data_IF_611125146422
#
_entry.id   IF_611125146422
#
_cell.length_a   1.000
_cell.length_b   1.000
_cell.length_c   1.000
_cell.angle_alpha   90.00
_cell.angle_beta   90.00
_cell.angle_gamma   90.00
#
_symmetry.space_group_name_H-M   'P 1'
#
loop_
_entity.id
_entity.type
_entity.pdbx_description
1 polymer ?
#
# COMPACT_ATOMS: atom_id res chain seq x y z
N UNK A 1 -19.30 25.21 9.75
CA UNK A 1 -19.69 25.56 8.23
C UNK A 1 -18.26 25.28 7.26
N UNK A 2 -17.63 26.25 8.36
CA UNK A 2 -15.62 25.56 7.53
C UNK A 2 -15.46 24.30 7.77
N UNK A 3 -15.64 23.99 8.88
CA UNK A 3 -15.25 22.58 9.36
C UNK A 3 -15.93 21.83 8.87
N UNK A 4 -17.04 21.50 8.42
CA UNK A 4 -17.83 20.34 7.74
C UNK A 4 -18.01 20.42 6.34
N UNK A 5 -17.34 21.81 5.24
CA UNK A 5 -16.61 21.81 4.71
C UNK A 5 -15.29 21.08 4.32
N UNK A 6 -14.47 21.24 4.91
CA UNK A 6 -12.82 21.19 5.18
C UNK A 6 -13.11 19.04 5.05
N UNK A 7 -14.15 18.48 6.03
CA UNK A 7 -14.24 17.09 6.28
C UNK A 7 -14.96 16.32 5.08
N UNK A 8 -16.14 17.41 4.15
CA UNK A 8 -16.31 16.81 2.94
C UNK A 8 -15.35 16.61 1.94
N UNK A 9 -14.54 17.91 1.75
CA UNK A 9 -13.57 18.03 0.92
C UNK A 9 -12.66 16.49 1.45
N UNK A 10 -12.21 17.07 2.44
CA UNK A 10 -10.84 15.71 2.66
C UNK A 10 -11.48 14.23 2.54
N UNK A 11 -12.99 13.87 2.51
CA UNK A 11 -13.44 11.97 2.61
C UNK A 11 -13.68 12.09 0.98
N UNK A 12 -14.18 13.00 0.09
CA UNK A 12 -14.29 12.99 -1.54
C UNK A 12 -12.84 12.73 -1.92
N UNK A 13 -11.85 13.73 -1.11
CA UNK A 13 -10.33 13.07 -2.11
C UNK A 13 -9.99 12.29 -1.74
N UNK A 14 -10.13 11.33 -0.29
CA UNK A 14 -9.77 10.20 0.15
C UNK A 14 -10.37 9.07 -0.67
N UNK A 15 -11.61 9.00 -1.05
CA UNK A 15 -12.42 8.32 -2.10
C UNK A 15 -11.82 8.07 -3.54
N UNK A 16 -11.54 9.83 -4.08
CA UNK A 16 -11.28 10.00 -5.49
C UNK A 16 -9.63 9.21 -5.18
N UNK A 17 -8.57 8.95 -4.66
CA UNK A 17 -7.24 8.43 -3.86
C UNK A 17 -7.70 6.99 -4.39
N UNK A 18 -8.63 6.34 -3.76
CA UNK A 18 -8.36 5.17 -3.57
C UNK A 18 -9.09 4.33 -4.75
N UNK A 19 -9.74 4.93 -5.67
CA UNK A 19 -10.54 4.70 -6.80
C UNK A 19 -9.22 4.50 -7.97
N UNK A 20 -8.55 5.93 -7.64
CA UNK A 20 -7.33 6.16 -8.92
C UNK A 20 -6.06 5.37 -8.54
N UNK A 21 -6.24 4.76 -7.22
CA UNK A 21 -5.52 3.68 -6.98
C UNK A 21 -5.48 2.75 -7.49
N UNK A 22 -6.79 2.28 -7.46
CA UNK A 22 -7.15 0.71 -7.48
C UNK A 22 -7.49 0.80 -9.20
N UNK A 23 -7.75 1.70 -9.81
CA UNK A 23 -7.65 2.12 -10.94
C UNK A 23 -5.84 1.61 -12.15
N UNK A 24 -5.01 2.42 -11.24
CA UNK A 24 -3.86 2.54 -11.64
C UNK A 24 -3.29 0.80 -11.65
N UNK A 25 -3.65 0.47 -10.26
CA UNK A 25 -2.82 -0.64 -9.73
C UNK A 25 -4.19 -1.96 -11.17
N UNK A 26 -5.20 -2.07 -11.04
CA UNK A 26 -5.55 -2.89 -12.36
C UNK A 26 -5.17 -2.59 -13.95
N UNK A 27 -4.89 -1.24 -14.42
CA UNK A 27 -4.09 -0.96 -15.71
C UNK A 27 -2.94 -1.45 -15.50
N UNK A 28 -1.84 -1.67 -14.79
CA UNK A 28 -0.65 -1.77 -14.45
C UNK A 28 -0.68 -3.20 -14.45
N UNK A 29 -1.83 -4.22 -13.95
CA UNK A 29 -2.08 -5.77 -14.04
C UNK A 29 -2.42 -6.04 -15.47
N UNK A 30 -3.00 -5.55 -15.88
CA UNK A 30 -3.82 -5.44 -17.46
C UNK A 30 -1.72 -5.94 -18.52
N UNK A 31 -1.40 -4.59 -18.39
CA UNK A 31 -0.62 -4.03 -19.26
C UNK A 31 0.77 -4.93 -18.89
N UNK A 32 0.83 -5.61 -17.42
CA UNK A 32 1.85 -6.84 -17.09
C UNK A 32 1.40 -8.02 -18.00
N UNK A 33 0.08 -8.23 -17.91
CA UNK A 33 -0.06 -9.81 -18.04
C UNK A 33 -0.25 -9.46 -20.01
N UNK A 34 -0.28 -8.50 -21.24
CA UNK A 34 -0.48 -8.42 -22.48
C UNK A 34 0.81 -8.32 -22.83
N UNK A 35 1.74 -8.38 -21.83
CA UNK A 35 3.39 -8.03 -22.21
C UNK A 35 3.76 -6.67 -23.14
N UNK A 36 2.83 -5.91 -23.02
CA UNK A 36 2.97 -4.66 -23.47
C UNK A 36 3.96 -3.84 -22.94
N UNK A 37 4.98 -2.89 -23.42
CA UNK A 37 5.65 -2.20 -23.15
C UNK A 37 5.27 -1.07 -22.79
N UNK A 38 5.35 -0.59 -21.76
CA UNK A 38 4.34 0.46 -20.43
C UNK A 38 5.05 1.71 -21.38
N UNK A 39 6.31 1.94 -21.81
CA UNK A 39 6.53 3.04 -22.36
C UNK A 39 6.00 3.60 -23.55
N UNK A 40 5.73 2.49 -24.16
CA UNK A 40 5.21 2.45 -25.78
C UNK A 40 3.50 2.86 -25.63
N UNK A 41 3.20 2.60 -24.42
CA UNK A 41 1.50 2.68 -24.61
C UNK A 41 1.18 4.50 -23.67
N UNK A 42 1.17 4.92 -25.29
CA UNK A 42 0.83 6.83 -24.29
C UNK A 42 -0.58 6.88 -24.15
N UNK A 43 -1.16 5.69 -23.76
CA UNK A 43 -2.21 5.96 -23.15
C UNK A 43 -2.56 5.71 -21.75
N UNK A 44 -1.50 4.98 -21.31
CA UNK A 44 -0.43 4.28 -20.65
C UNK A 44 -0.01 5.25 -19.27
N UNK A 45 1.11 6.29 -20.16
CA UNK A 45 1.84 6.98 -19.86
C UNK A 45 0.80 8.50 -19.77
N UNK A 46 -0.03 8.86 -20.40
CA UNK A 46 -1.22 10.20 -20.09
C UNK A 46 -2.17 9.92 -18.52
N UNK A 47 -2.33 8.56 -18.85
CA UNK A 47 -3.30 8.37 -17.40
C UNK A 47 -2.51 8.22 -16.44
N UNK A 48 -1.55 7.82 -16.04
CA UNK A 48 -0.58 7.58 -15.14
C UNK A 48 -0.52 9.39 -14.55
N UNK A 49 0.20 10.17 -15.52
CA UNK A 49 0.16 11.85 -15.42
C UNK A 49 -0.92 12.15 -14.69
N UNK A 50 -2.48 12.18 -15.59
CA UNK A 50 -3.40 12.56 -14.73
C UNK A 50 -3.50 12.16 -13.45
N UNK A 51 -2.94 11.08 -13.28
CA UNK A 51 -2.83 10.36 -11.70
C UNK A 51 -1.80 10.56 -10.82
N UNK A 52 -0.54 11.23 -11.53
CA UNK A 52 -0.05 12.12 -10.47
C UNK A 52 -0.12 13.45 -9.94
N UNK A 53 -0.71 14.22 -10.94
CA UNK A 53 -1.27 16.08 -10.83
C UNK A 53 -2.57 15.45 -9.85
N UNK A 54 -3.43 14.78 -10.12
CA UNK A 54 -4.70 14.46 -8.63
C UNK A 54 -3.75 14.14 -7.43
N UNK A 55 -3.02 13.35 -7.51
CA UNK A 55 -2.02 13.02 -5.46
C UNK A 55 -1.06 14.38 -5.90
N UNK A 56 -0.36 14.84 -6.42
CA UNK A 56 0.06 16.46 -6.08
C UNK A 56 -1.14 17.02 -5.47
N UNK A 57 -1.73 17.65 -6.18
CA UNK A 57 -2.82 18.87 -6.01
C UNK A 57 -3.36 18.11 -4.70
N UNK A 58 -3.62 16.61 -4.14
CA UNK A 58 -4.29 15.99 -2.77
C UNK A 58 -2.92 16.64 -1.80
N UNK A 59 -1.74 16.41 -2.05
CA UNK A 59 -1.03 16.82 -0.78
C UNK A 59 -0.92 18.49 -0.28
N UNK A 60 -0.96 19.34 -1.78
CA UNK A 60 -0.77 20.39 -1.51
C UNK A 60 -2.28 21.20 -0.62
N UNK A 61 -3.25 19.85 -1.08
CA UNK A 61 -4.68 21.03 -0.54
C UNK A 61 -4.79 20.64 0.80
N UNK A 62 -4.11 18.97 1.16
CA UNK A 62 -4.17 18.57 2.78
C UNK A 62 -2.93 19.35 3.26
N UNK A 63 -2.09 20.22 3.05
CA UNK A 63 -0.77 21.02 3.42
C UNK A 63 -1.04 22.60 4.03
N UNK A 64 -2.33 22.65 2.83
CA UNK A 64 -2.68 23.99 2.73
C UNK A 64 -4.29 24.12 4.33
N UNK A 65 -4.63 22.60 4.47
CA UNK A 65 -5.73 22.85 5.14
C UNK A 65 -5.24 22.23 6.55
N UNK A 66 -3.97 21.93 7.37
CA UNK A 66 -3.48 21.79 8.34
C UNK A 66 -2.38 22.75 8.80
N UNK A 67 -3.10 22.70 10.16
CA UNK A 67 -2.98 23.61 10.88
C UNK A 67 -1.55 23.80 11.39
N UNK A 68 -0.54 22.67 11.62
CA UNK A 68 0.89 22.31 11.08
C UNK A 68 1.47 21.93 9.98
N UNK A 69 1.97 23.00 9.29
CA UNK A 69 2.11 22.45 7.92
C UNK A 69 3.79 21.66 8.13
N UNK A 70 4.44 21.78 8.60
CA UNK A 70 5.69 21.04 9.27
C UNK A 70 6.02 20.13 9.45
N UNK A 71 4.42 19.87 10.57
CA UNK A 71 4.62 18.58 11.07
C UNK A 71 4.08 17.78 9.96
N UNK A 72 3.15 18.30 8.80
CA UNK A 72 2.61 17.58 8.00
C UNK A 72 3.46 16.86 6.97
N UNK A 73 4.40 18.23 6.42
CA UNK A 73 5.11 17.60 5.17
C UNK A 73 5.94 16.00 5.91
N UNK A 74 6.97 16.47 7.02
CA UNK A 74 7.48 15.50 7.67
C UNK A 74 6.95 14.29 7.40
N UNK A 75 5.60 13.79 8.06
CA UNK A 75 4.62 12.70 8.05
C UNK A 75 4.54 11.88 6.19
N UNK A 76 4.51 13.34 6.05
CA UNK A 76 3.87 12.48 4.47
C UNK A 76 5.11 12.69 2.95
N UNK A 77 6.34 13.23 3.46
CA UNK A 77 7.45 13.47 2.63
C UNK A 77 7.74 11.68 1.55
N UNK A 78 7.95 10.73 2.28
CA UNK A 78 7.07 9.37 1.07
C UNK A 78 6.31 9.64 0.07
N UNK A 79 5.20 10.28 0.56
CA UNK A 79 4.00 10.20 -0.14
C UNK A 79 4.33 11.24 -1.16
N UNK A 80 4.75 12.36 -1.24
CA UNK A 80 5.44 13.78 -1.83
C UNK A 80 6.30 12.65 -2.69
N UNK A 81 6.90 12.25 -2.71
CA UNK A 81 8.24 11.57 -3.23
C UNK A 81 7.45 10.90 -4.44
N UNK A 82 6.53 9.80 -4.23
CA UNK A 82 6.32 9.00 -4.92
C UNK A 82 4.92 9.62 -5.85
N UNK A 83 4.30 10.80 -4.94
CA UNK A 83 3.61 11.47 -6.46
C UNK A 83 4.32 11.79 -7.70
N UNK A 84 5.43 11.62 -7.51
CA UNK A 84 6.20 12.76 -8.96
C UNK A 84 6.23 11.63 -9.96
N UNK A 85 5.51 12.44 -11.00
CA UNK A 85 5.88 11.60 -12.48
C UNK A 85 6.61 11.05 -13.30
N UNK A 86 7.95 10.31 -12.41
CA UNK A 86 8.98 9.83 -12.88
C UNK A 86 9.29 9.30 -14.11
N UNK A 87 8.37 8.40 -14.89
CA UNK A 87 8.27 7.96 -16.02
C UNK A 87 7.68 9.08 -17.35
N UNK A 88 7.00 9.85 -16.95
CA UNK A 88 6.82 10.51 -18.02
C UNK A 88 7.60 11.73 -17.79
N UNK A 89 8.82 11.78 -16.73
CA UNK A 89 9.85 12.92 -17.20
C UNK A 89 11.21 11.90 -17.45
N UNK A 90 11.02 10.89 -17.62
CA UNK A 90 12.20 10.48 -17.75
C UNK A 90 11.68 9.68 -19.55
N UNK A 91 10.24 9.59 -19.74
CA UNK A 91 10.64 9.40 -21.23
C UNK A 91 10.85 10.73 -21.94
N UNK A 92 9.94 11.98 -20.98
CA UNK A 92 10.04 13.58 -21.71
C UNK A 92 11.38 13.67 -21.90
N UNK A 93 12.48 13.19 -21.01
CA UNK A 93 13.92 13.77 -21.49
C UNK A 93 14.69 13.13 -22.28
N UNK A 94 13.87 11.76 -22.58
CA UNK A 94 15.25 10.96 -23.86
C UNK A 94 16.07 10.79 -22.99
N UNK A 95 16.48 10.63 -21.88
CA UNK A 95 17.36 9.86 -20.78
C UNK A 95 17.40 8.51 -21.53
N UNK A 96 18.62 7.67 -21.86
CA UNK A 96 19.18 6.42 -22.53
C UNK A 96 19.16 5.68 -20.85
N UNK A 97 17.79 5.70 -20.04
CA UNK A 97 17.79 4.64 -19.14
C UNK A 97 18.02 3.03 -19.57
N UNK A 98 18.82 2.47 -19.15
CA UNK A 98 19.10 0.90 -19.25
C UNK A 98 17.51 0.36 -18.71
N UNK A 99 17.32 -1.05 -19.83
CA UNK A 99 15.72 -1.59 -19.38
C UNK A 99 16.19 -2.32 -17.79
N UNK A 100 16.91 -2.05 -17.12
CA UNK A 100 17.14 -2.49 -15.97
C UNK A 100 17.03 -1.27 -14.84
N UNK A 101 17.16 -0.28 -14.95
CA UNK A 101 16.88 1.00 -14.42
C UNK A 101 15.86 1.44 -14.78
N UNK A 102 14.85 1.42 -15.82
CA UNK A 102 13.17 1.75 -16.28
C UNK A 102 12.25 1.04 -15.22
N UNK A 103 12.87 -0.45 -15.30
CA UNK A 103 12.31 -1.59 -13.87
C UNK A 103 12.08 -1.31 -12.79
N UNK A 104 13.19 -0.31 -11.70
CA UNK A 104 12.85 0.22 -10.80
C UNK A 104 11.81 1.55 -10.53
N UNK A 105 11.57 2.55 -11.75
CA UNK A 105 11.05 3.47 -11.99
C UNK A 105 9.63 2.71 -12.06
N UNK A 106 9.51 1.76 -13.09
CA UNK A 106 7.81 1.16 -12.95
C UNK A 106 7.18 0.88 -11.38
N UNK A 107 8.44 0.45 -10.68
CA UNK A 107 7.24 0.25 -9.15
C UNK A 107 6.86 1.61 -8.42
N UNK A 108 7.06 2.41 -9.03
CA UNK A 108 6.77 3.52 -7.71
C UNK A 108 5.23 4.14 -8.47
N UNK A 109 5.13 4.21 -9.36
CA UNK A 109 3.50 3.82 -9.13
C UNK A 109 2.61 2.84 -8.29
N UNK A 110 3.23 1.97 -8.11
CA UNK A 110 2.86 0.64 -7.52
C UNK A 110 2.62 1.04 -5.87
N UNK A 111 3.53 1.57 -5.78
CA UNK A 111 4.38 2.16 -4.10
C UNK A 111 3.26 2.87 -4.17
N UNK A 112 3.34 3.98 -5.07
CA UNK A 112 2.33 5.03 -4.10
C UNK A 112 0.74 4.41 -4.33
N UNK A 113 0.28 3.56 -4.96
CA UNK A 113 -0.98 2.89 -4.81
C UNK A 113 -1.31 2.54 -3.53
N UNK A 114 -0.25 1.83 -3.30
CA UNK A 114 -0.28 0.65 -1.90
C UNK A 114 -0.38 2.01 -0.41
N UNK A 115 0.61 2.83 -0.29
CA UNK A 115 0.84 3.94 0.42
C UNK A 115 -0.62 4.50 0.66
N UNK A 116 -0.93 5.16 -0.23
CA UNK A 116 -2.61 5.78 -0.98
C UNK A 116 -3.38 5.08 0.09
N UNK A 117 -3.89 3.32 -0.10
CA UNK A 117 -4.77 2.65 0.10
C UNK A 117 -4.32 2.66 1.71
N UNK A 118 -2.84 2.25 2.38
CA UNK A 118 -2.60 2.26 3.58
C UNK A 118 -3.05 3.59 4.49
N UNK A 119 -2.85 4.79 3.42
CA UNK A 119 -3.53 6.35 4.72
C UNK A 119 -5.24 6.24 4.47
N UNK A 120 -5.41 6.22 3.52
CA UNK A 120 -7.17 6.23 3.94
C UNK A 120 -7.76 5.15 4.52
N UNK A 121 -7.41 3.51 4.22
CA UNK A 121 -7.81 2.70 5.34
C UNK A 121 -7.10 3.23 7.02
N UNK A 122 -6.11 3.95 6.87
CA UNK A 122 -6.21 5.00 8.34
C UNK A 122 -7.20 6.12 8.54
N UNK A 123 -7.42 6.60 7.49
CA UNK A 123 -8.50 7.21 8.22
C UNK A 123 -9.82 6.97 8.62
N UNK A 124 -10.60 5.89 7.79
CA UNK A 124 -11.62 5.49 8.02
C UNK A 124 -11.90 4.39 9.15
N UNK A 125 -11.13 3.93 10.01
CA UNK A 125 -11.20 3.35 10.97
C UNK A 125 -11.39 4.27 12.72
N UNK A 126 -12.44 4.31 12.86
CA UNK A 126 -12.85 4.81 14.27
C UNK A 126 -11.37 4.50 15.47
N UNK A 127 -10.66 3.21 15.28
CA UNK A 127 -9.82 2.83 16.32
C UNK A 127 -8.60 3.07 15.51
N UNK A 128 -7.62 3.64 16.74
CA UNK A 128 -5.91 3.31 16.11
C UNK A 128 -5.38 2.09 15.58
N UNK A 129 -5.80 0.93 16.56
CA UNK A 129 -5.44 -0.56 16.47
C UNK A 129 -5.82 -1.05 15.36
N UNK A 130 -7.21 -1.06 15.33
CA UNK A 130 -8.03 -1.64 13.76
C UNK A 130 -7.47 -0.86 12.50
N UNK A 131 -7.47 0.25 12.45
CA UNK A 131 -6.59 1.07 11.39
C UNK A 131 -5.38 0.92 11.44
N UNK A 132 -4.21 0.47 12.21
CA UNK A 132 -3.19 -0.08 11.98
C UNK A 132 -2.97 -1.41 11.45
N UNK A 133 -3.65 -2.42 11.92
CA UNK A 133 -4.29 -3.80 11.51
C UNK A 133 -4.75 -3.57 9.91
N UNK A 134 -5.72 -3.00 9.63
CA UNK A 134 -6.02 -2.99 8.08
C UNK A 134 -5.44 -2.54 7.35
N UNK A 135 -4.69 -0.84 7.64
CA UNK A 135 -3.45 -0.37 6.69
C UNK A 135 -2.00 -1.35 6.19
N UNK A 136 -1.82 -2.53 7.99
CA UNK A 136 -1.01 -3.51 7.81
C UNK A 136 -1.62 -4.27 6.56
N UNK A 137 -2.77 -5.19 6.99
CA UNK A 137 -3.14 -6.04 5.98
C UNK A 137 -2.85 -5.94 4.38
N UNK A 138 -3.36 -4.22 4.63
CA UNK A 138 -3.64 -4.00 2.81
C UNK A 138 -1.77 -3.83 2.33
N UNK A 139 -1.68 -3.23 2.98
CA UNK A 139 0.61 -3.15 2.62
C UNK A 139 0.50 -4.75 2.28
N UNK A 140 0.42 -5.72 3.42
CA UNK A 140 0.68 -6.71 3.14
C UNK A 140 0.42 -7.83 1.84
N UNK A 141 -1.01 -7.48 1.58
CA UNK A 141 -1.43 -8.36 0.62
C UNK A 141 -1.26 -7.57 -0.64
N UNK A 142 -0.32 -6.17 -0.84
CA UNK A 142 -0.08 -5.69 -1.91
C UNK A 142 1.34 -5.98 -2.11
N UNK A 143 2.14 -6.00 -1.06
CA UNK A 143 3.85 -6.50 -1.19
C UNK A 143 3.66 -7.89 -2.18
N UNK A 144 2.72 -8.97 -1.49
CA UNK A 144 2.44 -10.13 -1.97
C UNK A 144 2.15 -9.98 -3.35
N UNK A 145 0.89 -9.80 -3.71
CA UNK A 145 0.76 -9.40 -5.45
C UNK A 145 1.80 -9.05 -5.93
N UNK A 146 2.19 -7.95 -5.69
CA UNK A 146 3.11 -7.05 -6.47
C UNK A 146 4.84 -8.15 -6.97
N UNK A 147 5.42 -8.32 -5.26
CA UNK A 147 6.33 -9.66 -5.42
C UNK A 147 6.13 -10.58 -6.04
N UNK A 148 5.12 -11.17 -6.30
CA UNK A 148 4.63 -12.24 -7.33
C UNK A 148 4.63 -12.14 -8.76
N UNK A 149 3.82 -11.06 -9.36
CA UNK A 149 4.28 -9.70 -10.46
C UNK A 149 5.46 -9.97 -11.09
N UNK A 150 6.71 -9.19 -9.86
CA UNK A 150 8.01 -9.08 -10.12
C UNK A 150 8.91 -10.64 -10.61
N UNK A 151 8.16 -11.47 -9.31
CA UNK A 151 9.05 -12.73 -9.44
C UNK A 151 8.85 -13.94 -11.08
N UNK A 152 7.18 -13.55 -11.29
CA UNK A 152 7.21 -13.91 -12.17
C UNK A 152 7.74 -13.52 -13.16
N UNK A 153 8.08 -12.36 -13.90
CA UNK A 153 8.96 -11.21 -14.74
C UNK A 153 10.36 -12.20 -14.99
N UNK A 154 10.88 -11.91 -13.72
CA UNK A 154 12.24 -11.94 -13.63
C UNK A 154 12.61 -13.20 -13.61
N UNK A 155 11.64 -14.41 -12.94
CA UNK A 155 12.49 -15.79 -12.64
C UNK A 155 11.67 -16.54 -13.65
N UNK A 156 10.95 -16.44 -14.12
CA UNK A 156 10.06 -17.22 -15.40
C UNK A 156 10.65 -17.72 -16.66
N UNK A 157 11.90 -16.54 -17.44
CA UNK A 157 13.11 -16.90 -17.91
C UNK A 157 14.00 -17.99 -17.35
N UNK A 158 14.53 -18.01 -16.07
CA UNK A 158 15.65 -18.49 -15.68
C UNK A 158 15.28 -19.69 -14.91
N UNK A 159 13.41 -19.67 -14.23
CA UNK A 159 13.66 -20.70 -13.14
C UNK A 159 12.36 -21.72 -13.95
N UNK A 160 12.70 -23.60 -14.55
CA UNK A 160 12.00 -23.80 -14.90
C UNK A 160 10.44 -24.30 -13.63
N UNK A 161 10.59 -24.07 -12.44
CA UNK A 161 9.68 -24.08 -11.90
C UNK A 161 8.32 -23.27 -11.17
N UNK A 162 8.58 -21.89 -11.95
CA UNK A 162 8.13 -20.38 -12.12
C UNK A 162 7.33 -20.58 -13.89
N UNK A 163 5.98 -21.48 -14.28
CA UNK A 163 5.65 -21.76 -15.47
C UNK A 163 4.70 -20.56 -15.50
N UNK A 164 4.10 -19.97 -14.57
CA UNK A 164 2.91 -19.42 -14.34
C UNK A 164 2.48 -18.18 -13.32
N UNK A 165 1.70 -17.07 -13.03
CA UNK A 165 1.67 -16.48 -12.40
C UNK A 165 0.93 -17.18 -11.07
N UNK A 166 0.45 -18.46 -11.04
CA UNK A 166 -0.20 -19.00 -10.10
C UNK A 166 0.77 -19.52 -9.12
N UNK A 167 1.94 -20.02 -9.50
CA UNK A 167 3.11 -20.00 -9.13
C UNK A 167 3.70 -19.47 -8.23
N UNK A 168 3.90 -18.29 -9.15
CA UNK A 168 4.82 -16.89 -8.59
C UNK A 168 3.80 -16.35 -7.47
N UNK A 169 2.73 -16.73 -7.68
CA UNK A 169 1.62 -16.23 -6.36
C UNK A 169 1.70 -17.11 -4.93
N UNK A 170 1.53 -18.29 -5.58
CA UNK A 170 2.18 -19.58 -4.45
C UNK A 170 3.13 -18.96 -3.55
N UNK A 171 4.35 -19.29 -4.36
CA UNK A 171 5.95 -18.66 -3.88
C UNK A 171 5.79 -17.63 -2.87
N UNK A 172 5.08 -16.13 -3.39
CA UNK A 172 4.92 -14.90 -2.96
C UNK A 172 4.12 -14.98 -1.48
N UNK A 173 3.26 -15.71 -1.46
CA UNK A 173 1.90 -15.98 -0.24
C UNK A 173 2.74 -17.08 0.64
N UNK A 174 3.44 -17.95 0.75
CA UNK A 174 4.38 -19.36 1.70
C UNK A 174 5.10 -18.22 1.81
N UNK A 175 6.21 -17.90 1.26
CA UNK A 175 6.92 -16.91 1.79
C UNK A 175 6.57 -15.55 2.87
N UNK A 176 5.91 -15.17 2.69
CA UNK A 176 4.80 -13.79 3.50
C UNK A 176 4.48 -15.00 4.96
N UNK A 177 4.09 -16.10 4.87
CA UNK A 177 3.25 -16.55 5.63
C UNK A 177 4.86 -17.58 6.72
N UNK A 178 6.42 -17.51 6.02
CA UNK A 178 7.00 -18.22 6.60
C UNK A 178 7.04 -19.70 6.23
N UNK A 179 5.68 -20.47 5.19
CA UNK A 179 5.71 -21.71 5.02
C UNK A 179 6.77 -22.33 4.18
N UNK A 180 7.02 -21.48 3.58
CA UNK A 180 7.71 -21.39 1.73
C UNK A 180 7.24 -22.55 0.84
N UNK A 181 7.76 -22.81 0.06
CA UNK A 181 7.34 -23.52 -1.14
C UNK A 181 8.77 -24.41 -1.71
N UNK A 182 8.60 -25.67 -2.94
CA UNK A 182 9.78 -25.77 -3.04
C UNK A 182 10.22 -24.77 -4.16
N UNK A 183 10.50 -23.69 -4.61
CA UNK A 183 10.48 -22.29 -5.73
C UNK A 183 11.35 -21.68 -5.12
N UNK A 184 12.85 -21.54 -5.50
CA UNK A 184 13.45 -20.55 -4.51
C UNK A 184 14.22 -19.64 -5.88
N UNK A 185 14.28 -18.34 -6.02
CA UNK A 185 14.83 -17.62 -6.50
C UNK A 185 15.93 -17.86 -6.84
N UNK A 186 16.31 -17.72 -8.36
CA UNK A 186 17.65 -17.72 -8.68
C UNK A 186 18.05 -16.12 -9.10
N UNK A 187 17.25 -15.62 -9.35
CA UNK A 187 17.82 -13.99 -9.83
C UNK A 187 18.46 -13.54 -8.40
N UNK A 188 19.01 -12.15 -8.78
CA UNK A 188 19.55 -11.43 -7.48
C UNK A 188 18.08 -10.31 -6.75
N UNK A 189 17.03 -10.02 -8.07
CA UNK A 189 15.78 -9.74 -7.42
C UNK A 189 15.25 -10.48 -6.77
N UNK A 190 14.68 -11.93 -7.75
CA UNK A 190 13.72 -12.80 -6.91
C UNK A 190 14.71 -13.30 -5.50
N UNK A 191 15.51 -12.84 -5.19
CA UNK A 191 16.24 -12.66 -3.67
C UNK A 191 16.37 -11.47 -3.02
N UNK A 192 15.99 -10.73 -3.08
CA UNK A 192 15.53 -9.27 -2.30
C UNK A 192 14.00 -9.53 -2.32
N UNK A 193 13.41 -9.85 -3.04
CA UNK A 193 11.77 -9.98 -2.79
C UNK A 193 11.88 -11.15 -1.85
N UNK A 194 12.35 -12.15 -1.67
CA UNK A 194 12.44 -13.01 -0.98
C UNK A 194 12.77 -12.57 0.67
N UNK A 195 13.41 -11.53 0.61
CA UNK A 195 13.70 -10.98 2.19
C UNK A 195 12.63 -9.51 2.06
N UNK A 196 12.34 -9.00 1.09
CA UNK A 196 11.31 -8.58 1.99
C UNK A 196 9.74 -8.71 1.95
N UNK A 197 9.52 -9.36 1.15
CA UNK A 197 8.21 -10.53 1.36
C UNK A 197 8.18 -11.69 2.52
N UNK A 198 9.70 -11.77 3.01
CA UNK A 198 9.44 -12.78 4.54
C UNK A 198 9.16 -11.27 5.60
N UNK A 199 9.86 -10.82 4.90
CA UNK A 199 10.18 -9.39 6.09
C UNK A 199 8.33 -9.24 6.77
N UNK A 200 8.40 -8.36 5.69
CA UNK A 200 6.57 -7.94 5.74
C UNK A 200 5.81 -8.78 6.36
N UNK A 201 5.80 -10.50 6.05
CA UNK A 201 5.01 -11.66 6.93
C UNK A 201 5.01 -11.79 8.53
N UNK A 202 6.65 -11.56 9.09
CA UNK A 202 6.89 -11.77 10.13
C UNK A 202 6.43 -10.55 10.96
N UNK A 203 6.46 -9.52 10.16
CA UNK A 203 6.00 -7.93 11.24
C UNK A 203 4.70 -8.19 11.86
N UNK A 204 3.58 -9.45 10.88
CA UNK A 204 2.27 -9.33 11.19
C UNK A 204 1.76 -9.96 12.38
N UNK A 205 2.98 -10.73 12.54
CA UNK A 205 2.12 -11.45 14.05
C UNK A 205 2.24 -11.01 15.28
N UNK A 206 3.41 -10.14 15.69
CA UNK A 206 3.23 -8.71 16.88
C UNK A 206 1.87 -8.08 16.81
N UNK A 207 1.57 -7.76 15.52
CA UNK A 207 0.51 -6.92 15.50
C UNK A 207 -0.58 -7.73 15.06
N UNK A 208 -1.03 -8.82 14.93
CA UNK A 208 -2.31 -9.38 15.17
C UNK A 208 -2.72 -9.94 16.82
N UNK A 209 -1.45 -9.92 17.50
CA UNK A 209 -1.30 -10.57 18.81
C UNK A 209 -1.67 -8.80 19.77
N UNK A 210 -1.24 -7.96 19.15
CA UNK A 210 -1.56 -6.35 20.12
C UNK A 210 -3.11 -6.19 19.39
N UNK A 211 -3.66 -6.69 18.33
CA UNK A 211 -5.06 -6.43 17.91
C UNK A 211 -5.61 -7.19 18.93
N UNK A 212 -5.19 -8.67 18.83
CA UNK A 212 -6.37 -9.75 19.90
C UNK A 212 -6.27 -9.07 21.30
N UNK A 213 -5.25 -8.65 22.00
CA UNK A 213 -4.84 -8.17 23.57
C UNK A 213 -5.61 -7.05 23.30
N UNK A 214 -5.70 -5.76 22.46
CA UNK A 214 -6.54 -4.50 23.00
C UNK A 214 -8.25 -5.01 22.62
N UNK A 215 -8.54 -5.78 22.28
CA UNK A 215 -10.23 -6.27 21.84
C UNK A 215 -10.40 -7.17 23.17
N UNK A 216 -9.46 -7.84 23.87
CA UNK A 216 -9.56 -8.59 24.78
C UNK A 216 -10.06 -7.34 25.83
N UNK A 217 -8.97 -6.67 26.18
CA UNK A 217 -8.95 -5.70 27.11
C UNK A 217 -10.28 -5.03 26.80
N UNK A 218 -10.62 -4.39 25.65
CA UNK A 218 -11.69 -3.59 25.42
C UNK A 218 -12.98 -4.26 25.89
N UNK A 219 -12.80 -5.43 25.74
CA UNK A 219 -14.54 -6.08 26.15
C UNK A 219 -14.86 -6.31 27.79
N UNK A 220 -12.90 -6.96 28.12
CA UNK A 220 -13.26 -7.07 29.84
C UNK A 220 -13.62 -5.91 30.30
N UNK A 221 -12.72 -4.38 29.87
CA UNK A 221 -13.27 -3.29 30.36
C UNK A 221 -14.64 -2.87 30.26
N UNK A 222 -15.23 -3.44 29.16
CA UNK A 222 -16.88 -3.24 28.81
C UNK A 222 -17.63 -4.27 30.33
N UNK A 223 -16.97 -5.00 30.21
CA UNK A 223 -18.22 -6.05 32.00
C UNK A 223 -17.53 -5.77 32.41
N UNK A 224 -16.56 -4.83 33.10
CA UNK A 224 -16.25 -4.26 34.49
C UNK A 224 -17.25 -3.35 34.91
N UNK A 225 -17.52 -2.37 33.81
CA UNK A 225 -18.60 -1.34 34.06
C UNK A 225 -19.92 -1.78 34.12
N UNK A 226 -20.03 -2.71 33.36
CA UNK A 226 -21.59 -3.71 34.08
C UNK A 226 -21.92 -4.35 34.70
N UNK A 227 -21.01 -4.63 35.56
CA UNK A 227 -20.77 -5.73 36.77
C UNK A 227 -20.07 -4.64 38.33
N UNK A 228 -20.23 -3.30 37.93
CA UNK A 228 -20.55 -2.31 39.43
C UNK A 228 -21.65 -2.22 39.82
N UNK A 229 -22.23 -2.80 41.03
CA UNK A 229 -23.12 -2.56 41.28
C UNK A 229 -23.74 -0.99 41.31
N UNK A 230 -24.93 -0.23 40.77
CA UNK A 230 -25.28 1.01 41.78
C UNK A 230 -24.80 1.10 43.47
N UNK A 231 -24.09 1.49 44.07
CA UNK A 231 -23.42 1.79 45.44
C UNK A 231 -25.07 2.33 46.18
N UNK A 232 -25.25 1.14 46.47
CA UNK A 232 -26.41 1.43 48.11
C UNK A 232 -26.33 2.85 48.17
N UNK A 233 -27.48 3.56 48.84
CA UNK A 233 -27.45 5.07 49.31
C UNK A 233 -27.74 4.45 50.67
N UNK A 234 -26.56 4.98 51.57
CA UNK A 234 -26.46 5.26 52.80
C UNK A 234 -27.91 5.67 53.40
N UNK A 235 -28.14 4.75 54.09
CA UNK A 235 -29.75 4.80 54.77
C UNK A 235 -29.22 5.76 56.13
N UNK A 236 -29.42 7.12 56.17
CA UNK A 236 -29.71 7.65 57.37
C UNK A 236 -30.73 6.92 58.69
#
# INVERSE_FOLDING_TARGET
MKADVKNIVSDVMHWVIIILSVLLIVYISVDTFQGINFLKNRSYMTFQLWVCIVFIADFFIELAIAEDRWRYVRGHLLFLFLSIPYLNIIDSLGIPVSEADLFFVRFIPLARGVLAMAIVVGYISKNRITSLLASYIVIMLSVVYFSSLIFLYREQPVNPMVTNYGNALWWAFTTSTSVGCSINPMTVTGKILAVVVACTGITMFPLFTVYLTSLITRYRNRMKITFTPASTSPKE
#
